data_IF_467183870968
#
_entry.id   IF_467183870968
#
_cell.length_a   1.000
_cell.length_b   1.000
_cell.length_c   1.000
_cell.angle_alpha   90.00
_cell.angle_beta   90.00
_cell.angle_gamma   90.00
#
_symmetry.space_group_name_H-M   'P 1'
#
loop_
_entity.id
_entity.type
_entity.pdbx_description
1 polymer ?
#
# COMPACT_ATOMS: atom_id res chain seq x y z
N UNK A 1 -15.58 14.64 14.51
CA UNK A 1 -15.27 13.42 14.71
C UNK A 1 -15.80 12.67 13.78
N UNK A 2 -15.07 12.57 12.61
CA UNK A 2 -16.03 11.81 11.32
C UNK A 2 -15.11 10.15 11.84
N UNK A 3 -15.88 9.17 11.89
CA UNK A 3 -15.45 7.68 11.75
C UNK A 3 -14.40 7.72 10.50
N UNK A 4 -13.27 7.74 10.71
CA UNK A 4 -12.15 7.68 9.44
C UNK A 4 -12.04 6.13 9.00
N UNK A 5 -12.87 5.04 8.99
CA UNK A 5 -12.13 3.83 8.68
C UNK A 5 -13.77 3.83 8.38
N UNK A 6 -14.21 3.15 6.85
CA UNK A 6 -15.42 2.89 5.94
C UNK A 6 -15.43 1.34 7.16
N UNK A 7 -16.57 1.24 7.51
CA UNK A 7 -16.63 -0.06 8.02
C UNK A 7 -16.56 -1.15 7.13
N UNK A 8 -16.96 -1.15 5.62
CA UNK A 8 -16.00 -1.23 4.29
C UNK A 8 -14.85 -2.16 4.65
N UNK A 9 -13.98 -0.97 5.21
CA UNK A 9 -12.36 -1.66 5.22
C UNK A 9 -11.97 -2.67 6.23
N UNK A 10 -12.48 -3.33 7.22
CA UNK A 10 -12.13 -3.56 7.85
C UNK A 10 -11.94 -5.48 7.41
N UNK A 11 -11.95 -5.92 6.27
CA UNK A 11 -11.24 -7.19 5.98
C UNK A 11 -9.78 -6.64 5.55
N UNK A 12 -9.29 -4.89 5.84
CA UNK A 12 -7.75 -4.77 5.02
C UNK A 12 -7.01 -5.20 6.09
N UNK A 13 -7.29 -5.64 7.70
CA UNK A 13 -6.80 -5.58 8.74
C UNK A 13 -6.33 -7.35 9.01
N UNK A 14 -7.22 -8.03 7.91
CA UNK A 14 -6.68 -9.64 8.11
C UNK A 14 -5.84 -9.78 6.79
N UNK A 15 -6.31 -8.92 5.65
CA UNK A 15 -5.96 -8.78 4.29
C UNK A 15 -4.16 -9.52 4.45
N UNK A 16 -3.98 -10.90 3.44
CA UNK A 16 -3.07 -11.09 2.47
C UNK A 16 -2.05 -9.91 1.95
N UNK A 17 -0.90 -9.48 2.28
CA UNK A 17 -0.15 -8.86 1.47
C UNK A 17 0.70 -9.01 0.48
N UNK A 18 0.59 -9.09 -0.96
CA UNK A 18 1.57 -9.77 -1.76
C UNK A 18 1.45 -8.57 -2.70
N UNK A 19 3.22 -8.24 -3.59
CA UNK A 19 3.52 -7.52 -4.58
C UNK A 19 3.31 -8.05 -5.89
N UNK A 20 3.50 -7.32 -6.38
CA UNK A 20 3.59 -7.51 -8.17
C UNK A 20 4.43 -6.23 -8.94
N UNK A 21 5.84 -6.83 -9.43
CA UNK A 21 6.14 -6.26 -10.50
C UNK A 21 6.40 -6.20 -11.86
N UNK A 22 5.89 -5.53 -12.34
CA UNK A 22 5.90 -5.39 -13.89
C UNK A 22 6.30 -4.19 -15.10
N UNK A 23 7.27 -4.47 -15.73
CA UNK A 23 7.40 -3.79 -16.93
C UNK A 23 6.69 -3.19 -17.55
N UNK A 24 5.97 -1.81 -17.17
CA UNK A 24 5.43 -1.08 -18.40
C UNK A 24 6.07 -0.02 -18.94
N UNK A 25 6.26 0.07 -20.07
CA UNK A 25 6.84 1.45 -20.98
C UNK A 25 8.20 1.67 -20.48
N UNK A 26 8.99 0.64 -20.09
CA UNK A 26 10.70 0.92 -19.72
C UNK A 26 10.64 0.99 -18.50
N UNK A 27 9.43 1.10 -17.49
CA UNK A 27 9.77 1.36 -15.75
C UNK A 27 9.00 0.19 -15.35
N UNK A 28 9.87 -0.02 -14.40
CA UNK A 28 9.22 -1.34 -13.31
C UNK A 28 8.45 -0.97 -12.03
N UNK A 29 7.16 -0.91 -12.64
CA UNK A 29 5.72 -0.90 -11.64
C UNK A 29 5.81 -1.85 -10.58
N UNK A 30 5.71 -1.31 -9.72
CA UNK A 30 5.04 -2.02 -8.32
C UNK A 30 4.12 -1.72 -7.89
N UNK A 31 3.01 -2.71 -7.61
CA UNK A 31 1.87 -2.99 -7.41
C UNK A 31 1.67 -3.84 -6.02
N UNK A 32 1.22 -3.67 -4.76
CA UNK A 32 0.52 -4.17 -3.69
C UNK A 32 -0.65 -4.75 -4.15
N UNK A 33 -1.05 -6.11 -3.44
CA UNK A 33 -2.10 -6.34 -3.62
C UNK A 33 -2.93 -7.35 -2.36
N UNK A 34 -3.70 -6.86 -1.85
CA UNK A 34 -4.47 -7.02 -0.61
C UNK A 34 -5.27 -8.13 -0.92
N UNK A 35 -5.47 -9.22 -0.25
CA UNK A 35 -6.29 -10.54 -0.89
C UNK A 35 -7.12 -10.48 0.73
N UNK A 36 -8.31 -10.61 0.83
CA UNK A 36 -9.33 -10.80 1.71
C UNK A 36 -8.79 -12.45 1.81
N UNK A 37 -8.76 -12.90 3.58
CA UNK A 37 -8.58 -13.83 3.79
C UNK A 37 -9.78 -14.83 3.71
N UNK A 38 -10.92 -14.11 4.23
CA UNK A 38 -12.21 -14.65 4.19
C UNK A 38 -12.60 -14.99 2.39
N UNK A 39 -12.71 -14.33 1.52
CA UNK A 39 -12.72 -14.13 0.43
C UNK A 39 -11.52 -13.76 -0.62
N UNK A 40 -11.12 -15.01 -1.30
CA UNK A 40 -9.47 -14.62 -1.90
C UNK A 40 -10.57 -14.17 -3.38
N UNK A 41 -11.39 -13.97 -4.15
CA UNK A 41 -12.13 -12.93 -4.67
C UNK A 41 -12.25 -11.17 -4.61
N UNK A 42 -11.60 -11.62 -3.45
CA UNK A 42 -11.76 -9.86 -2.80
C UNK A 42 -10.64 -9.77 -2.64
N UNK A 43 -9.74 -8.66 -3.83
CA UNK A 43 -8.75 -8.82 -4.23
C UNK A 43 -8.74 -7.04 -4.07
N UNK A 44 -7.60 -5.87 -3.76
CA UNK A 44 -7.90 -4.67 -3.47
C UNK A 44 -6.29 -4.56 -4.52
N UNK A 45 -6.24 -4.26 -5.52
CA UNK A 45 -5.08 -3.69 -6.18
C UNK A 45 -4.46 -2.14 -5.86
N UNK A 46 -2.76 -1.89 -5.58
CA UNK A 46 -2.54 -0.76 -5.01
C UNK A 46 -1.20 -0.32 -5.89
N UNK A 47 -1.20 0.16 -6.59
CA UNK A 47 0.12 1.41 -7.73
C UNK A 47 0.72 1.68 -6.49
N UNK A 48 1.99 1.50 -5.94
CA UNK A 48 2.76 2.49 -4.87
C UNK A 48 3.44 3.00 -5.56
N UNK A 49 3.95 2.42 -6.79
CA UNK A 49 4.89 3.47 -7.48
C UNK A 49 5.76 2.84 -9.07
N UNK A 50 7.04 3.48 -9.35
CA UNK A 50 7.62 3.04 -11.03
C UNK A 50 8.75 3.39 -10.52
N UNK A 51 9.75 2.37 -10.98
CA UNK A 51 11.25 2.50 -11.11
C UNK A 51 12.46 2.24 -12.29
N UNK A 52 13.17 2.72 -12.50
CA UNK A 52 14.66 2.47 -13.44
C UNK A 52 14.77 1.18 -13.35
N UNK A 53 15.05 0.59 -12.35
CA UNK A 53 15.14 -0.82 -12.60
C UNK A 53 14.42 -1.65 -11.37
N UNK A 54 14.92 -2.76 -12.37
CA UNK A 54 14.19 -4.44 -11.46
C UNK A 54 14.29 -4.29 -9.84
N UNK A 55 16.04 -4.06 -10.28
CA UNK A 55 16.51 -4.80 -8.15
C UNK A 55 15.68 -3.48 -7.29
N UNK A 56 15.87 -2.22 -7.94
CA UNK A 56 14.94 -1.31 -7.07
C UNK A 56 13.85 -1.24 -6.93
N UNK A 57 12.84 -1.69 -8.22
CA UNK A 57 11.33 -2.00 -7.55
C UNK A 57 11.18 -3.55 -6.49
N UNK A 58 12.06 -4.31 -6.84
CA UNK A 58 11.88 -5.24 -5.41
C UNK A 58 12.70 -5.03 -4.19
N UNK A 59 14.10 -4.51 -4.29
CA UNK A 59 13.85 -3.84 -2.77
C UNK A 59 12.39 -2.78 -2.25
N UNK A 60 12.22 -1.94 -2.27
CA UNK A 60 10.92 -1.01 -2.26
C UNK A 60 9.83 -2.16 -2.22
N UNK A 61 9.30 -2.83 -2.99
CA UNK A 61 7.75 -3.89 -2.74
C UNK A 61 8.50 -4.69 -1.39
N UNK A 62 9.49 -5.28 -1.39
CA UNK A 62 9.90 -6.80 -0.27
C UNK A 62 9.46 -5.09 0.96
N UNK A 63 10.32 -4.03 1.08
CA UNK A 63 10.34 -3.39 2.59
C UNK A 63 8.47 -2.95 2.63
N UNK A 64 7.88 -2.36 1.29
CA UNK A 64 6.82 -2.17 1.49
C UNK A 64 5.27 -2.94 2.18
N UNK A 65 6.05 -4.47 1.49
CA UNK A 65 4.75 -5.94 1.84
C UNK A 65 5.09 -5.77 3.84
N UNK A 66 6.45 -5.61 3.90
CA UNK A 66 6.98 -5.63 5.25
C UNK A 66 5.96 -4.61 6.22
N UNK A 67 6.00 -2.95 5.84
CA UNK A 67 5.66 -2.11 6.53
C UNK A 67 3.97 -1.99 6.20
N UNK A 68 3.00 -2.75 5.52
CA UNK A 68 2.29 -2.91 5.33
C UNK A 68 1.35 -3.84 5.86
N UNK A 69 2.44 -5.72 5.87
CA UNK A 69 1.95 -6.26 6.85
C UNK A 69 2.10 -5.87 8.77
N UNK A 70 2.92 -4.97 8.97
CA UNK A 70 3.10 -4.22 10.05
C UNK A 70 2.20 -3.33 10.55
N UNK A 71 1.89 -2.28 9.81
CA UNK A 71 1.16 -1.53 9.36
C UNK A 71 -0.42 -1.67 8.71
N UNK A 72 -1.33 -2.41 9.82
CA UNK A 72 -3.06 -2.90 9.97
C UNK A 72 -3.72 -1.76 9.00
N UNK A 73 -3.23 -0.11 9.29
CA UNK A 73 -3.92 1.27 8.24
C UNK A 73 -3.27 1.50 6.96
N UNK A 74 -2.82 0.41 6.29
CA UNK A 74 -2.08 1.25 4.79
C UNK A 74 -1.20 2.09 5.30
N UNK A 75 -0.26 2.33 4.00
CA UNK A 75 0.50 3.50 4.10
C UNK A 75 -0.70 5.02 4.08
N UNK A 76 -0.81 5.28 5.01
CA UNK A 76 -1.18 6.44 5.33
C UNK A 76 -0.31 7.51 4.41
N UNK A 77 0.04 7.62 3.15
CA UNK A 77 0.43 8.99 2.65
C UNK A 77 -0.02 10.39 3.13
N UNK A 78 0.37 9.87 4.17
CA UNK A 78 0.37 11.58 5.46
C UNK A 78 0.26 12.63 3.85
N UNK A 79 -0.25 13.65 4.14
CA UNK A 79 -0.30 14.78 2.96
C UNK A 79 0.71 15.77 4.24
N UNK A 80 1.89 15.47 3.24
CA UNK A 80 3.30 16.62 4.02
C UNK A 80 2.21 18.11 4.35
N UNK A 81 1.42 18.55 3.93
CA UNK A 81 0.78 19.78 3.67
C UNK A 81 -0.32 19.69 4.77
N UNK A 82 -0.61 19.07 5.58
CA UNK A 82 -1.35 18.92 6.70
C UNK A 82 -0.89 18.85 7.88
N UNK A 83 0.30 19.12 8.30
CA UNK A 83 0.69 19.53 9.35
C UNK A 83 1.33 21.06 9.31
N UNK A 84 0.63 21.78 9.36
CA UNK A 84 0.97 23.23 9.55
C UNK A 84 1.66 23.23 11.29
N UNK A 85 2.50 22.82 12.05
CA UNK A 85 3.48 23.23 13.01
C UNK A 85 3.66 24.09 13.58
N UNK A 86 2.31 25.04 13.72
CA UNK A 86 2.44 26.97 13.83
C UNK A 86 1.65 26.54 15.14
N UNK A 87 2.06 25.98 16.50
CA UNK A 87 1.40 26.66 17.92
C UNK A 87 2.33 27.58 18.00
N UNK A 88 1.41 28.58 18.29
CA UNK A 88 2.08 30.37 19.13
C UNK A 88 1.90 29.81 20.76
#
# INVERSE_FOLDING_TARGET
>A
MTARNKPEDTWLLDAEVQYKIEKVKGRWEVSLLFIDTRDPTHILVQKVGDYQSQRLAEIYARNMQKTAAKDVRGTQKVNKDAYDTNSN
#
